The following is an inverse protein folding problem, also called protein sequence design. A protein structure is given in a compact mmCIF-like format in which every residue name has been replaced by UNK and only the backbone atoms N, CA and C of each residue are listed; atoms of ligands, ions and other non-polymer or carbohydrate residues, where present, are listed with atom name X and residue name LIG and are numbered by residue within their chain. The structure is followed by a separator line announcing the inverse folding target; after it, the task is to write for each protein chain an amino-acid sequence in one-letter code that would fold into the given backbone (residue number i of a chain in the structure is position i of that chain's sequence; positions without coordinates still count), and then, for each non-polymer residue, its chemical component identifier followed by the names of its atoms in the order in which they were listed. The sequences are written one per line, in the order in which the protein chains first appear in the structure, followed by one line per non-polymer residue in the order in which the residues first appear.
data_IF_505271463100
#
_entry.id   IF_505271463100
#
_cell.length_a   1.000
_cell.length_b   1.000
_cell.length_c   1.000
_cell.angle_alpha   90.00
_cell.angle_beta   90.00
_cell.angle_gamma   90.00
#
_symmetry.space_group_name_H-M   'P 1'
#
loop_
_entity.id
_entity.type
_entity.pdbx_description
1 polymer ?
#
# COMPACT_ATOMS: atom_id res chain seq x y z
N UNK A 1 31.88 -5.31 18.82
CA UNK A 1 31.10 -4.77 17.66
C UNK A 1 32.17 -3.76 16.59
N UNK A 2 32.46 -3.02 16.99
CA UNK A 2 33.47 -2.35 15.86
C UNK A 2 34.52 -3.00 15.11
N UNK A 3 35.35 -3.85 15.75
CA UNK A 3 36.19 -4.75 14.98
C UNK A 3 35.50 -5.33 13.90
N UNK A 4 34.29 -6.18 14.23
CA UNK A 4 33.38 -6.51 13.39
C UNK A 4 33.00 -5.78 11.80
N UNK A 5 32.67 -4.49 12.23
CA UNK A 5 32.43 -3.59 11.02
C UNK A 5 33.71 -2.90 10.35
N UNK A 6 34.88 -2.92 11.07
CA UNK A 6 35.42 -3.15 10.28
C UNK A 6 36.13 -3.55 9.23
N UNK A 7 36.23 -5.18 9.12
CA UNK A 7 36.00 -6.86 8.77
C UNK A 7 34.63 -6.49 7.60
N UNK A 8 34.04 -5.91 7.85
CA UNK A 8 32.70 -5.74 6.61
C UNK A 8 33.11 -4.62 6.28
N UNK A 9 33.74 -3.58 6.53
CA UNK A 9 33.76 -2.55 5.14
C UNK A 9 35.06 -2.44 4.32
N UNK A 10 36.29 -3.40 4.60
CA UNK A 10 37.22 -3.90 3.72
C UNK A 10 36.61 -5.35 3.27
N UNK A 11 35.99 -5.98 3.36
CA UNK A 11 35.41 -7.37 2.30
C UNK A 11 33.75 -6.40 1.81
N UNK A 12 33.16 -5.77 1.78
CA UNK A 12 32.66 -5.43 1.12
C UNK A 12 32.37 -5.04 -0.54
N UNK A 13 31.73 -5.72 -1.36
CA UNK A 13 31.80 -5.26 -2.41
C UNK A 13 30.85 -4.88 -3.17
N UNK A 14 30.33 -4.10 -4.22
CA UNK A 14 28.98 -4.18 -4.99
C UNK A 14 28.13 -5.46 -4.83
N UNK A 15 27.01 -5.54 -5.06
CA UNK A 15 26.07 -6.60 -4.79
C UNK A 15 26.19 -7.45 -3.55
N UNK A 16 26.96 -7.26 -2.73
CA UNK A 16 26.96 -8.23 -1.35
C UNK A 16 26.16 -7.48 -0.88
N UNK A 17 25.33 -8.58 0.12
CA UNK A 17 24.50 -7.83 0.98
C UNK A 17 24.60 -8.03 2.88
N UNK A 18 24.70 -7.10 3.68
CA UNK A 18 25.06 -6.66 4.61
C UNK A 18 24.10 -6.63 5.39
N UNK A 19 24.47 -7.20 6.70
CA UNK A 19 22.68 -7.18 7.53
C UNK A 19 24.10 -6.81 9.12
N UNK A 20 23.54 -5.51 9.86
CA UNK A 20 23.97 -5.10 10.89
C UNK A 20 22.88 -4.98 11.92
N UNK A 21 23.31 -5.63 12.91
CA UNK A 21 22.25 -5.73 13.80
C UNK A 21 22.66 -4.64 15.48
N UNK A 22 21.89 -3.22 15.31
CA UNK A 22 22.03 -2.59 16.40
C UNK A 22 23.39 -1.79 15.98
N UNK A 23 23.38 -1.31 15.06
CA UNK A 23 24.51 -0.30 14.62
C UNK A 23 24.55 1.01 15.38
N UNK A 24 25.57 1.28 16.14
CA UNK A 24 26.37 2.48 16.57
C UNK A 24 26.01 2.02 18.26
N UNK A 25 25.64 1.03 18.31
CA UNK A 25 25.37 0.76 20.04
C UNK A 25 26.98 0.72 20.69
N UNK A 26 26.93 1.01 21.74
CA UNK A 26 27.63 0.60 22.73
C UNK A 26 29.04 1.93 22.76
N UNK A 27 28.32 3.01 22.39
CA UNK A 27 29.17 4.03 22.47
C UNK A 27 28.71 5.20 23.10
N UNK A 28 28.95 6.81 23.07
CA UNK A 28 28.23 7.93 22.90
C UNK A 28 26.97 7.77 22.27
N UNK A 29 25.75 8.15 22.36
CA UNK A 29 24.56 8.07 21.34
C UNK A 29 24.73 9.27 20.33
N UNK A 30 25.23 10.06 20.20
CA UNK A 30 25.41 11.04 19.59
C UNK A 30 26.89 10.55 18.33
N UNK A 31 27.91 9.91 19.28
CA UNK A 31 28.97 9.84 17.95
C UNK A 31 28.86 8.34 17.64
N UNK A 32 27.55 7.16 18.15
CA UNK A 32 26.87 6.03 17.67
C UNK A 32 26.35 6.48 16.16
N UNK A 33 25.45 7.66 16.54
CA UNK A 33 24.45 8.23 15.09
C UNK A 33 25.57 8.84 13.92
N UNK A 34 26.04 9.33 14.68
CA UNK A 34 27.17 10.04 13.77
C UNK A 34 28.25 8.73 12.99
N UNK A 35 28.97 7.81 13.66
CA UNK A 35 29.25 6.80 12.86
C UNK A 35 28.38 5.66 11.91
N UNK A 36 27.01 5.56 12.41
CA UNK A 36 25.79 4.51 12.12
C UNK A 36 26.02 5.45 10.46
N UNK A 37 25.38 6.42 10.46
CA UNK A 37 25.14 6.62 9.32
C UNK A 37 26.40 7.19 8.57
N UNK A 38 28.03 7.85 8.50
CA UNK A 38 28.79 7.54 7.99
C UNK A 38 28.83 5.77 7.33
N UNK A 39 28.73 4.61 7.92
CA UNK A 39 28.73 3.47 7.65
C UNK A 39 27.98 3.37 6.61
N UNK A 40 26.44 3.51 6.80
CA UNK A 40 25.50 3.60 5.92
C UNK A 40 25.92 3.82 4.31
N UNK A 41 26.38 5.31 4.40
CA UNK A 41 26.46 6.20 3.17
C UNK A 41 27.74 5.44 2.57
N UNK A 42 28.66 4.88 3.78
CA UNK A 42 30.32 4.52 2.43
C UNK A 42 30.03 2.97 2.19
N UNK A 43 28.88 2.28 2.66
CA UNK A 43 27.71 1.05 1.88
C UNK A 43 27.46 1.07 0.91
N UNK A 44 26.25 2.19 1.20
CA UNK A 44 25.94 2.57 -0.14
C UNK A 44 27.13 3.20 -1.46
N UNK A 45 27.92 3.74 -1.28
CA UNK A 45 28.43 4.42 -2.42
C UNK A 45 28.90 3.24 -3.11
N UNK A 46 29.43 1.98 -1.92
CA UNK A 46 29.59 1.13 -3.08
C UNK A 46 28.83 0.27 -3.54
N UNK A 47 27.67 0.34 -3.21
CA UNK A 47 26.51 -0.11 -4.47
C UNK A 47 26.07 -1.85 -3.46
N UNK A 48 26.50 -1.19 -1.88
CA UNK A 48 26.57 -2.78 -1.10
C UNK A 48 24.98 -2.78 -0.53
N UNK A 49 23.95 -3.91 -0.65
CA UNK A 49 23.00 -3.89 -0.31
C UNK A 49 23.04 -4.18 1.17
N UNK A 50 22.25 -3.25 2.00
CA UNK A 50 22.42 -3.33 3.13
C UNK A 50 20.85 -2.82 4.06
N UNK A 51 20.81 -3.75 4.86
CA UNK A 51 20.10 -3.64 6.17
C UNK A 51 20.56 -3.72 7.47
N UNK A 52 19.91 -2.81 7.93
CA UNK A 52 20.59 -2.02 9.46
C UNK A 52 19.32 -2.31 10.48
N UNK A 53 19.36 -2.56 11.70
CA UNK A 53 18.51 -2.35 12.96
C UNK A 53 19.36 -1.63 13.82
N UNK A 54 18.95 -0.25 14.10
CA UNK A 54 19.08 1.05 15.43
C UNK A 54 17.78 1.01 16.03
N UNK A 55 18.16 2.28 17.08
CA UNK A 55 17.26 2.80 17.76
C UNK A 55 17.53 4.27 17.69
N UNK A 56 18.18 4.45 17.05
CA UNK A 56 18.81 5.99 16.77
C UNK A 56 17.84 7.20 15.89
N UNK A 57 17.32 8.11 16.48
CA UNK A 57 16.10 8.71 15.62
C UNK A 57 16.76 9.84 14.84
N UNK A 58 18.62 9.72 14.72
CA UNK A 58 19.11 10.29 13.45
C UNK A 58 19.01 9.76 12.45
N UNK A 59 18.80 8.18 12.56
CA UNK A 59 19.49 7.35 11.07
C UNK A 59 17.24 7.40 10.90
N UNK A 60 16.62 7.74 10.99
CA UNK A 60 14.77 7.90 11.17
C UNK A 60 15.08 8.77 9.75
N UNK A 61 15.65 10.13 10.52
CA UNK A 61 15.85 11.60 9.35
C UNK A 61 16.15 11.16 8.71
N UNK A 62 17.98 10.86 8.79
CA UNK A 62 18.68 10.33 7.75
C UNK A 62 18.23 9.52 6.50
N UNK A 63 17.55 8.56 6.65
CA UNK A 63 16.65 7.51 5.87
C UNK A 63 15.58 8.33 5.22
N UNK A 64 14.99 9.65 5.65
CA UNK A 64 13.92 10.18 4.62
C UNK A 64 14.58 11.54 3.83
N UNK A 65 15.57 11.96 4.02
CA UNK A 65 16.15 12.96 3.42
C UNK A 65 17.36 11.79 2.56
N UNK A 66 17.79 11.03 2.90
CA UNK A 66 18.62 10.20 1.91
C UNK A 66 17.98 9.40 0.29
N UNK A 67 18.01 9.55 -0.54
CA UNK A 67 17.82 9.01 -1.65
C UNK A 67 18.84 7.51 -1.47
N UNK A 68 17.79 6.21 -1.71
CA UNK A 68 18.03 4.89 -1.87
C UNK A 68 18.22 4.44 -0.74
N UNK A 69 17.96 5.04 0.46
CA UNK A 69 17.76 4.59 1.85
C UNK A 69 16.48 4.59 2.51
N UNK A 70 15.86 3.96 3.46
CA UNK A 70 14.43 3.37 3.13
C UNK A 70 14.29 2.94 4.42
N UNK A 71 13.58 3.48 5.58
CA UNK A 71 12.73 3.15 6.71
C UNK A 71 11.99 2.10 7.03
N UNK A 72 12.36 1.21 7.91
CA UNK A 72 11.58 0.05 7.99
C UNK A 72 11.27 -0.02 9.57
N UNK A 73 10.06 -0.42 9.46
CA UNK A 73 9.53 -0.78 10.74
C UNK A 73 8.88 -1.60 11.60
N UNK A 74 9.27 -2.89 12.78
CA UNK A 74 8.50 -3.93 12.79
C UNK A 74 7.41 -3.68 13.45
N UNK A 75 6.05 -4.09 13.12
CA UNK A 75 4.90 -3.58 13.34
C UNK A 75 4.93 -4.50 15.46
N UNK A 76 4.55 -3.73 16.29
CA UNK A 76 4.14 -4.16 17.66
C UNK A 76 2.61 -4.43 18.25
N UNK A 77 2.27 -5.30 18.67
CA UNK A 77 0.64 -5.27 19.04
C UNK A 77 0.91 -4.68 20.44
N UNK A 78 0.76 -3.55 20.76
CA UNK A 78 0.46 -2.70 21.90
C UNK A 78 -0.97 -2.93 22.97
N UNK A 79 -1.52 -4.20 22.66
CA UNK A 79 -2.58 -4.80 23.92
C UNK A 79 -1.56 -5.84 24.02
N UNK A 80 -1.29 -6.75 23.63
CA UNK A 80 -0.78 -8.17 23.98
C UNK A 80 0.45 -7.81 24.33
N UNK A 81 1.31 -6.88 24.25
CA UNK A 81 2.58 -6.34 24.07
C UNK A 81 3.67 -7.67 23.59
N UNK A 82 2.97 -8.11 22.19
CA UNK A 82 3.90 -9.27 21.58
C UNK A 82 4.23 -8.17 19.96
N UNK A 83 5.30 -8.63 19.37
CA UNK A 83 5.67 -8.20 18.61
C UNK A 83 4.85 -9.36 17.11
N UNK A 84 4.05 -8.41 16.24
CA UNK A 84 3.57 -9.69 15.05
C UNK A 84 4.28 -9.84 13.99
N UNK A 85 5.69 -9.88 14.38
CA UNK A 85 6.56 -10.09 12.77
C UNK A 85 6.46 -9.29 11.83
N UNK A 86 5.85 -8.42 11.30
CA UNK A 86 5.33 -7.97 9.92
C UNK A 86 6.01 -6.62 10.22
N UNK A 87 6.85 -6.54 8.96
CA UNK A 87 7.38 -4.89 8.38
C UNK A 87 6.93 -4.02 7.67
N UNK A 88 7.02 -3.03 7.99
CA UNK A 88 6.52 -1.59 7.57
C UNK A 88 7.57 -0.77 6.81
N UNK A 89 7.38 -1.16 5.83
CA UNK A 89 8.43 -0.41 5.13
C UNK A 89 7.88 0.92 3.61
N UNK A 90 8.49 1.82 4.75
CA UNK A 90 9.11 2.92 3.90
C UNK A 90 8.26 4.41 4.72
N UNK A 91 8.30 3.87 6.07
CA UNK A 91 7.65 4.46 7.27
C UNK A 91 8.73 4.09 8.61
N UNK A 92 9.23 5.33 9.31
CA UNK A 92 9.66 5.26 10.52
C UNK A 92 8.81 4.86 11.58
N UNK A 93 9.14 3.63 12.67
CA UNK A 93 8.30 3.52 13.68
C UNK A 93 8.66 4.88 14.51
N UNK A 94 7.11 4.61 14.90
CA UNK A 94 7.34 5.46 16.71
C UNK A 94 8.05 4.61 17.78
N UNK A 95 8.28 5.39 18.77
CA UNK A 95 8.66 4.88 19.93
C UNK A 95 7.91 4.71 21.08
N UNK A 96 7.55 3.49 21.49
CA UNK A 96 6.05 3.43 21.86
C UNK A 96 7.03 2.90 23.72
N UNK A 97 7.97 2.83 24.13
CA UNK A 97 8.39 3.39 25.59
C UNK A 97 7.41 3.30 26.68
N UNK A 98 7.46 4.82 26.28
CA UNK A 98 6.41 4.62 27.49
C UNK A 98 4.79 4.17 27.69
N UNK A 99 4.49 4.25 26.33
CA UNK A 99 3.06 3.30 26.49
C UNK A 99 3.32 1.91 26.83
N UNK A 100 4.22 0.98 26.70
CA UNK A 100 5.15 0.19 27.16
C UNK A 100 5.08 -0.11 28.53
N UNK A 101 5.68 0.91 29.14
CA UNK A 101 5.94 1.15 30.40
C UNK A 101 5.12 1.32 31.36
N UNK A 102 3.93 2.37 30.85
CA UNK A 102 2.68 2.25 31.58
C UNK A 102 2.19 1.14 31.74
N UNK A 103 2.06 0.07 30.79
CA UNK A 103 1.09 -1.11 30.61
C UNK A 103 1.99 -2.22 31.61
N UNK A 104 3.24 -2.34 31.51
CA UNK A 104 3.88 -3.31 32.55
C UNK A 104 4.61 -2.53 34.35
N UNK A 105 3.75 -1.43 34.43
CA UNK A 105 3.02 -0.94 35.63
C UNK A 105 3.69 0.25 36.39
N UNK A 106 4.70 0.59 35.34
CA UNK A 106 5.23 1.93 35.99
C UNK A 106 4.12 2.88 35.76
N UNK A 107 4.89 3.21 37.37
CA UNK A 107 3.15 4.32 37.72
C UNK A 107 3.53 5.84 36.81
N UNK A 108 2.19 5.73 36.61
CA UNK A 108 2.15 7.37 35.68
C UNK A 108 2.87 8.39 35.76
N UNK A 109 3.09 8.57 36.82
CA UNK A 109 4.04 9.98 38.07
C UNK A 109 5.13 9.94 37.37
N UNK A 110 5.97 8.85 37.36
CA UNK A 110 7.17 8.41 36.85
C UNK A 110 7.16 8.90 34.89
N UNK A 111 6.69 8.19 34.46
CA UNK A 111 6.15 8.36 32.84
C UNK A 111 5.72 9.63 32.79
N UNK A 112 5.49 10.63 33.16
CA UNK A 112 5.10 11.89 33.59
C UNK A 112 6.09 13.08 33.28
N UNK A 113 7.14 12.16 34.82
CA UNK A 113 8.29 13.10 35.08
C UNK A 113 9.48 12.82 33.66
N UNK A 114 9.59 11.61 32.88
CA UNK A 114 10.32 11.47 32.18
C UNK A 114 9.83 11.90 30.70
N UNK A 115 8.63 11.97 30.74
CA UNK A 115 8.02 12.63 29.59
C UNK A 115 8.95 14.03 29.67
N UNK A 116 8.78 14.86 30.91
CA UNK A 116 9.45 16.05 30.75
C UNK A 116 11.14 16.83 30.76
N UNK A 117 11.84 15.35 30.76
CA UNK A 117 13.34 15.29 30.08
C UNK A 117 13.64 15.28 29.18
N UNK A 118 12.44 14.58 28.01
CA UNK A 118 12.45 14.30 27.06
C UNK A 118 12.98 16.27 26.10
N UNK A 119 13.86 16.28 25.40
CA UNK A 119 14.19 17.32 24.95
C UNK A 119 12.89 18.27 23.75
N UNK A 120 12.65 19.30 23.43
CA UNK A 120 11.51 19.49 22.63
C UNK A 120 11.87 19.21 21.04
N UNK A 121 13.19 19.24 20.85
CA UNK A 121 13.16 18.64 19.51
C UNK A 121 12.68 17.25 19.18
N UNK A 122 13.12 16.31 20.09
CA UNK A 122 12.73 14.64 20.00
C UNK A 122 10.95 14.99 20.34
N UNK A 123 10.52 15.69 21.03
CA UNK A 123 8.86 15.78 20.96
C UNK A 123 8.31 15.80 19.66
N UNK A 124 8.99 17.11 19.24
CA UNK A 124 9.02 17.54 17.89
C UNK A 124 8.67 16.11 16.55
N UNK A 125 10.31 15.76 16.72
CA UNK A 125 10.58 14.27 15.74
C UNK A 125 9.41 13.41 16.38
N UNK A 126 8.69 13.03 17.28
CA UNK A 126 8.17 11.61 17.43
C UNK A 126 6.45 12.08 17.02
N UNK A 127 6.35 13.71 17.40
CA UNK A 127 4.81 14.16 16.94
C UNK A 127 4.63 14.15 15.45
N UNK A 128 5.85 14.37 14.31
CA UNK A 128 5.86 14.30 13.08
C UNK A 128 5.69 13.22 12.55
N UNK A 129 6.68 12.37 13.20
CA UNK A 129 6.73 11.15 12.84
C UNK A 129 5.30 10.48 13.02
N UNK A 130 4.61 10.19 13.90
CA UNK A 130 3.41 10.28 14.43
C UNK A 130 2.50 10.39 13.51
N UNK A 131 2.20 11.64 12.87
CA UNK A 131 1.76 11.79 11.94
C UNK A 131 1.63 11.39 10.73
N UNK A 132 2.99 11.33 10.09
CA UNK A 132 3.38 10.48 9.23
C UNK A 132 2.54 9.08 8.87
N UNK A 133 2.67 8.23 10.42
CA UNK A 133 2.04 7.32 10.62
C UNK A 133 0.60 7.03 10.32
N UNK A 134 -0.12 7.99 10.77
CA UNK A 134 -1.55 8.19 10.94
C UNK A 134 -2.12 8.41 9.04
N UNK A 135 -0.90 9.48 8.48
CA UNK A 135 -1.33 9.98 7.09
C UNK A 135 -1.51 8.84 6.31
N UNK A 136 -0.33 7.86 6.04
CA UNK A 136 -0.02 6.79 5.80
C UNK A 136 -1.07 5.60 5.86
N UNK A 137 -1.69 5.47 6.75
CA UNK A 137 -2.78 4.40 7.20
C UNK A 137 -4.01 4.92 6.62
N UNK A 138 -4.42 6.40 6.59
CA UNK A 138 -5.61 6.87 6.19
C UNK A 138 -5.24 6.76 4.61
N UNK A 139 -3.86 6.88 3.66
CA UNK A 139 -3.77 6.62 2.41
C UNK A 139 -3.95 5.00 1.97
N UNK A 140 -3.58 4.08 2.96
CA UNK A 140 -3.63 2.75 2.23
C UNK A 140 -5.11 2.81 2.40
N UNK A 141 -5.72 3.21 3.31
CA UNK A 141 -7.38 2.53 3.66
C UNK A 141 -7.75 3.26 2.18
N UNK A 142 -7.87 4.76 1.86
CA UNK A 142 -8.31 4.72 0.95
C UNK A 142 -7.95 4.39 -0.25
N UNK A 143 -6.74 3.67 -0.51
CA UNK A 143 -6.35 3.13 -1.98
C UNK A 143 -7.13 1.47 -1.88
N UNK A 144 -7.31 1.17 -0.62
CA UNK A 144 -7.77 -0.15 -0.51
C UNK A 144 -9.35 -0.03 -1.18
N UNK A 145 -10.03 1.26 -0.65
CA UNK A 145 -11.68 1.61 -0.88
C UNK A 145 -11.47 2.13 -2.63
N UNK A 146 -10.91 2.65 -3.01
CA UNK A 146 -10.61 3.08 -4.57
C UNK A 146 -10.16 1.58 -5.62
N UNK A 147 -9.73 0.71 -5.15
CA UNK A 147 -9.66 -0.72 -5.83
C UNK A 147 -11.09 -1.38 -5.36
N UNK A 148 -12.08 -1.43 -4.26
CA UNK A 148 -13.13 -1.97 -4.44
C UNK A 148 -13.61 -1.11 -5.47
N UNK A 149 -14.11 0.00 -5.22
CA UNK A 149 -14.86 0.74 -6.08
C UNK A 149 -14.93 0.59 -7.58
N UNK A 150 -13.35 0.86 -7.87
CA UNK A 150 -13.66 0.25 -8.90
C UNK A 150 -13.94 -0.91 -9.96
N UNK A 151 -13.14 -2.12 -8.79
CA UNK A 151 -13.93 -3.08 -9.40
C UNK A 151 -15.10 -3.52 -9.44
N UNK A 152 -16.00 -2.68 -8.36
CA UNK A 152 -17.68 -2.76 -8.27
C UNK A 152 -17.97 -2.31 -9.74
N UNK A 153 -17.12 -1.12 -10.05
CA UNK A 153 -17.36 -0.15 -10.98
C UNK A 153 -17.45 -0.95 -12.62
N UNK A 154 -16.01 -2.22 -12.73
CA UNK A 154 -15.93 -2.92 -13.47
C UNK A 154 -17.20 -3.82 -13.80
N UNK A 155 -17.59 -4.35 -12.68
CA UNK A 155 -18.61 -5.89 -12.95
C UNK A 155 -19.97 -4.69 -12.96
N UNK A 156 -20.59 -3.48 -12.90
CA UNK A 156 -21.36 -2.75 -13.22
C UNK A 156 -21.70 -2.57 -14.78
N UNK A 157 -20.15 -2.25 -15.10
CA UNK A 157 -19.94 -1.62 -16.41
C UNK A 157 -20.28 -2.74 -17.69
N UNK A 158 -19.71 -4.64 -17.02
CA UNK A 158 -19.74 -5.53 -17.99
C UNK A 158 -21.43 -5.93 -17.61
N UNK A 159 -22.04 -6.16 -16.80
CA UNK A 159 -23.31 -6.20 -16.71
C UNK A 159 -24.05 -5.57 -17.74
N UNK A 160 -24.24 -3.90 -17.51
CA UNK A 160 -24.26 -2.78 -18.23
C UNK A 160 -24.36 -3.38 -20.33
N UNK A 161 -22.97 -3.80 -20.21
CA UNK A 161 -22.55 -4.20 -22.00
C UNK A 161 -23.54 -5.36 -21.96
N UNK A 162 -23.58 -6.59 -21.65
CA UNK A 162 -23.92 -7.67 -21.48
C UNK A 162 -25.20 -7.46 -21.94
N UNK A 163 -26.21 -6.82 -20.94
CA UNK A 163 -27.46 -6.36 -20.85
C UNK A 163 -27.88 -5.57 -22.18
N UNK A 164 -27.17 -4.62 -22.84
CA UNK A 164 -27.37 -3.89 -23.51
C UNK A 164 -27.42 -4.71 -25.03
N UNK A 165 -26.06 -5.61 -25.12
CA UNK A 165 -25.96 -7.05 -26.22
C UNK A 165 -27.11 -7.77 -26.37
N UNK A 166 -27.81 -8.38 -25.75
CA UNK A 166 -29.23 -8.88 -25.20
C UNK A 166 -30.03 -8.45 -25.59
N UNK A 167 -30.43 -6.96 -25.27
CA UNK A 167 -31.56 -6.14 -25.85
C UNK A 167 -31.31 -5.76 -27.18
N UNK A 168 -30.49 -5.70 -27.49
CA UNK A 168 -30.06 -5.35 -29.35
C UNK A 168 -30.57 -6.75 -30.01
N UNK A 169 -29.88 -7.73 -29.66
CA UNK A 169 -29.95 -9.18 -29.84
C UNK A 169 -31.70 -9.20 -30.00
N UNK A 170 -32.30 -9.43 -28.57
CA UNK A 170 -33.96 -9.23 -28.99
C UNK A 170 -34.59 -8.76 -29.91
N UNK A 171 -33.98 -7.06 -30.01
CA UNK A 171 -34.66 -6.25 -31.23
C UNK A 171 -34.73 -6.72 -32.38
N UNK A 172 -33.35 -7.08 -32.39
CA UNK A 172 -33.33 -7.58 -34.28
C UNK A 172 -33.96 -9.04 -34.37
N UNK A 173 -34.48 -9.88 -33.44
CA UNK A 173 -35.13 -10.78 -33.76
C UNK A 173 -36.91 -10.34 -33.77
N UNK A 174 -37.43 -9.49 -32.77
CA UNK A 174 -38.46 -9.29 -33.21
C UNK A 174 -38.69 -8.35 -34.52
N UNK A 175 -37.78 -7.60 -35.16
CA UNK A 175 -37.69 -6.88 -35.92
C UNK A 175 -38.21 -8.06 -37.20
N UNK A 176 -36.96 -8.81 -37.09
CA UNK A 176 -37.11 -9.96 -38.37
C UNK A 176 -38.72 -10.97 -38.33
N UNK A 177 -39.07 -11.06 -36.88
CA UNK A 177 -40.40 -11.43 -36.81
C UNK A 177 -41.52 -11.07 -37.25
N UNK A 178 -41.06 -9.68 -37.21
CA UNK A 178 -42.01 -8.54 -37.97
C UNK A 178 -42.02 -8.56 -39.50
N UNK A 179 -40.66 -8.28 -39.85
CA UNK A 179 -40.72 -8.77 -41.54
C UNK A 179 -41.14 -9.74 -41.79
N UNK A 180 -41.32 -10.63 -41.51
CA UNK A 180 -41.40 -12.41 -41.77
C UNK A 180 -42.83 -12.17 -42.16
N UNK A 181 -43.35 -11.76 -40.70
CA UNK A 181 -45.24 -11.72 -40.70
C UNK A 181 -45.73 -10.63 -41.95
N UNK A 182 -45.31 -9.59 -41.91
CA UNK A 182 -45.21 -8.28 -42.82
C UNK A 182 -45.78 -8.74 -44.60
N UNK A 183 -44.34 -9.86 -45.06
CA UNK A 183 -43.95 -10.49 -46.58
C UNK A 183 -45.07 -11.85 -46.18
N UNK A 184 -45.12 -12.17 -45.56
CA UNK A 184 -46.57 -13.55 -45.07
C UNK A 184 -47.77 -13.08 -45.56
N UNK A 185 -48.06 -11.61 -45.01
CA UNK A 185 -49.77 -11.16 -45.43
C UNK A 185 -49.42 -10.59 -46.77
N UNK A 186 -48.56 -9.84 -47.30
CA UNK A 186 -48.53 -9.46 -48.16
C UNK A 186 -48.64 -10.52 -49.54
N UNK A 187 -48.15 -11.82 -49.50
CA UNK A 187 -48.13 -12.67 -50.39
C UNK A 187 -49.30 -13.50 -49.91
N UNK A 188 -49.94 -13.33 -49.13
CA UNK A 188 -51.67 -14.12 -48.69
C UNK A 188 -52.58 -13.03 -49.62
N UNK A 189 -52.30 -11.52 -49.23
CA UNK A 189 -53.62 -10.54 -50.09
C UNK A 189 -52.81 -10.86 -51.63
N UNK A 190 -51.41 -11.04 -52.14
CA UNK A 190 -51.42 -10.76 -53.22
C UNK A 190 -52.51 -11.91 -54.29
N UNK A 191 -51.66 -13.39 -53.35
CA UNK A 191 -53.00 -14.88 -53.96
C UNK A 191 -54.41 -14.71 -53.93
N UNK A 192 -55.31 -13.68 -52.37
CA UNK A 192 -56.76 -13.35 -52.74
C UNK A 192 -56.74 -12.67 -53.51
N UNK A 193 -56.11 -11.54 -54.39
CA UNK A 193 -55.87 -10.77 -55.77
C UNK A 193 -55.84 -11.24 -56.76
N UNK A 194 -55.51 -12.50 -56.90
CA UNK A 194 -55.30 -13.31 -58.42
C UNK A 194 -56.53 -14.02 -58.04
N UNK A 195 -56.93 -14.97 -56.98
CA UNK A 195 -58.11 -15.63 -56.94
C UNK A 195 -59.41 -14.33 -57.35
N UNK A 196 -59.87 -13.91 -56.67
CA UNK A 196 -60.44 -12.58 -56.95
C UNK A 196 -60.70 -12.53 -58.64
N UNK A 197 -59.49 -11.88 -59.47
CA UNK A 197 -59.39 -11.85 -60.63
C UNK A 197 -59.76 -12.45 -61.58
N UNK A 198 -59.46 -14.24 -61.03
CA UNK A 198 -59.94 -15.31 -61.63
C UNK A 198 -61.46 -15.19 -61.83
N UNK A 199 -61.55 -15.75 -60.63
CA UNK A 199 -63.16 -15.75 -60.78
C UNK A 199 -64.20 -14.46 -61.14
N UNK A 200 -63.65 -13.32 -61.25
CA UNK A 200 -64.19 -12.33 -62.33
C UNK A 200 -64.10 -12.41 -63.60
N UNK A 201 -63.10 -13.31 -63.95
CA UNK A 201 -62.96 -13.57 -65.80
C UNK A 201 -63.55 -14.78 -66.79
N UNK A 202 -64.51 -15.85 -65.59
CA UNK A 202 -65.82 -16.63 -65.50
C UNK A 202 -66.76 -16.47 -65.59
#
# INVERSE_FOLDING_TARGET
HMKKITGILELAMPHTLVLLDELGAGTDPAEGAALAVAIIEELRRRGVLLMATTHYAELKVFALETKGVVNASCEFDLETLRPTYKLSVGVPGKSNAFLISEKLGIPERVIEAAQQHLSAEDKRLDAVLGQLDDLKLQLKESQNEVEELKNEASHQLEAAQKKRDELIQQGENELEAARAKARALAQQVESQAYALTDELRQ
#
